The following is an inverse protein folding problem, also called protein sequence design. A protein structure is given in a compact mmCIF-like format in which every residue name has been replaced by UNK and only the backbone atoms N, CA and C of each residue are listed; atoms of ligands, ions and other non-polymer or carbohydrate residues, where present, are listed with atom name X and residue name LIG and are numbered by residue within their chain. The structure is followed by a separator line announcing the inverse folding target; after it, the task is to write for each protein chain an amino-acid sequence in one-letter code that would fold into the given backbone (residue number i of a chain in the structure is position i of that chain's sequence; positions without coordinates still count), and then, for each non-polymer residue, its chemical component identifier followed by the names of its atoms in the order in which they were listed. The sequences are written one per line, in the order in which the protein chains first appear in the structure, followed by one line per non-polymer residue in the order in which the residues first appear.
data_IF_278692875592
#
_entry.id   IF_278692875592
#
_cell.length_a   1.000
_cell.length_b   1.000
_cell.length_c   1.000
_cell.angle_alpha   90.00
_cell.angle_beta   90.00
_cell.angle_gamma   90.00
#
_symmetry.space_group_name_H-M   'P 1'
#
loop_
_entity.id
_entity.type
_entity.pdbx_description
1 polymer ?
#
# COMPACT_ATOMS: atom_id res chain seq x y z
N UNK A 1 -11.55 47.63 -18.98
CA UNK A 1 -11.83 46.24 -18.57
C UNK A 1 -11.98 44.72 -19.04
N UNK A 2 -11.31 44.17 -18.87
CA UNK A 2 -10.86 43.06 -19.89
C UNK A 2 -11.16 41.68 -19.25
N UNK A 3 -11.97 40.99 -19.45
CA UNK A 3 -12.43 39.28 -18.87
C UNK A 3 -11.08 38.60 -19.66
N UNK A 4 -10.95 38.18 -18.04
CA UNK A 4 -9.98 36.89 -18.46
C UNK A 4 -11.06 35.57 -18.39
N UNK A 5 -10.82 34.92 -19.66
CA UNK A 5 -11.17 34.00 -20.28
C UNK A 5 -10.62 33.17 -19.29
N UNK A 6 -11.67 31.92 -18.78
CA UNK A 6 -11.16 30.63 -17.71
C UNK A 6 -11.54 29.48 -18.43
N UNK A 7 -10.96 29.43 -19.49
CA UNK A 7 -11.59 28.11 -20.19
C UNK A 7 -10.13 27.51 -20.99
N UNK A 8 -9.22 26.63 -19.87
CA UNK A 8 -8.49 25.73 -20.18
C UNK A 8 -8.04 25.30 -18.95
N UNK A 9 -8.67 24.41 -18.29
CA UNK A 9 -8.18 23.78 -17.43
C UNK A 9 -8.68 22.15 -17.23
N UNK A 10 -9.10 21.40 -18.60
CA UNK A 10 -9.78 20.21 -18.30
C UNK A 10 -8.78 19.39 -19.47
N UNK A 11 -7.17 19.44 -18.55
CA UNK A 11 -6.25 18.73 -19.32
C UNK A 11 -6.39 17.54 -18.37
N UNK A 12 -6.52 16.05 -18.78
CA UNK A 12 -5.88 14.56 -18.28
C UNK A 12 -6.56 14.28 -17.07
N UNK A 13 -8.58 13.97 -17.53
CA UNK A 13 -8.89 13.18 -16.88
C UNK A 13 -8.96 12.03 -17.52
N UNK A 14 -7.83 11.13 -16.52
CA UNK A 14 -7.49 9.87 -16.78
C UNK A 14 -8.78 8.80 -16.52
N UNK A 15 -9.25 7.80 -17.37
CA UNK A 15 -10.12 7.02 -17.52
C UNK A 15 -10.91 7.03 -16.29
N UNK A 16 -12.00 7.15 -15.91
CA UNK A 16 -12.64 6.69 -14.92
C UNK A 16 -12.56 5.11 -14.68
N UNK A 17 -12.07 4.57 -13.92
CA UNK A 17 -11.55 3.32 -13.91
C UNK A 17 -13.43 2.66 -13.42
N UNK A 18 -13.69 2.00 -13.75
CA UNK A 18 -15.42 1.93 -13.16
C UNK A 18 -14.98 1.31 -11.41
N UNK A 19 -14.84 1.73 -10.76
CA UNK A 19 -14.64 1.45 -9.36
C UNK A 19 -15.69 -0.10 -8.96
N UNK A 20 -14.83 -0.95 -9.07
CA UNK A 20 -15.68 -2.10 -8.80
C UNK A 20 -16.44 -2.15 -7.49
N UNK A 21 -17.71 -2.74 -7.01
CA UNK A 21 -18.34 -2.54 -5.95
C UNK A 21 -17.79 -3.49 -4.52
N UNK A 22 -17.74 -3.16 -3.39
CA UNK A 22 -16.86 -3.72 -2.53
C UNK A 22 -18.12 -5.18 -2.14
N UNK A 23 -17.44 -6.20 -2.14
CA UNK A 23 -18.44 -7.45 -1.44
C UNK A 23 -18.93 -7.54 -0.27
N UNK A 24 -19.59 -8.04 0.31
CA UNK A 24 -20.16 -8.31 1.53
C UNK A 24 -18.95 -8.00 2.35
N UNK A 25 -17.61 -8.97 2.73
CA UNK A 25 -16.86 -9.01 3.50
C UNK A 25 -15.79 -7.94 3.28
N UNK A 26 -15.85 -7.48 2.02
CA UNK A 26 -15.12 -6.30 2.33
C UNK A 26 -15.96 -5.05 2.81
N UNK A 27 -17.41 -5.00 2.82
CA UNK A 27 -17.95 -3.68 3.27
C UNK A 27 -17.84 -3.97 4.78
N UNK A 28 -17.97 -5.52 5.29
CA UNK A 28 -17.70 -5.89 6.43
C UNK A 28 -16.64 -5.27 7.45
N UNK A 29 -15.39 -5.86 6.68
CA UNK A 29 -14.16 -5.39 7.35
C UNK A 29 -14.21 -3.85 7.66
N UNK A 30 -14.10 -3.42 6.20
CA UNK A 30 -14.34 -1.77 6.13
C UNK A 30 -15.13 -0.73 6.85
N UNK A 31 -16.31 -1.54 7.22
CA UNK A 31 -17.24 -0.63 8.04
C UNK A 31 -17.07 0.54 8.58
N UNK A 32 -15.95 0.34 9.70
CA UNK A 32 -15.77 1.69 10.13
C UNK A 32 -15.08 2.60 9.48
N UNK A 33 -14.36 2.33 8.30
CA UNK A 33 -14.07 3.41 7.28
C UNK A 33 -14.90 4.27 6.77
N UNK A 34 -16.40 3.25 6.23
CA UNK A 34 -16.98 3.65 5.43
C UNK A 34 -18.22 4.20 6.22
N UNK A 35 -17.99 4.60 7.66
CA UNK A 35 -18.68 5.52 8.26
C UNK A 35 -17.67 7.05 8.70
N UNK A 36 -16.91 7.35 8.17
CA UNK A 36 -16.34 8.69 7.91
C UNK A 36 -16.48 9.56 6.61
N UNK A 37 -16.73 10.23 7.50
CA UNK A 37 -17.63 11.10 6.56
C UNK A 37 -17.05 11.37 5.29
N UNK A 38 -15.51 11.68 5.13
CA UNK A 38 -14.30 11.95 4.19
C UNK A 38 -14.24 10.80 3.23
N UNK A 39 -14.47 9.47 3.86
CA UNK A 39 -14.33 8.41 3.07
C UNK A 39 -15.37 7.99 2.38
N UNK A 40 -16.41 7.61 3.26
CA UNK A 40 -17.47 6.79 2.69
C UNK A 40 -17.50 5.38 1.87
N UNK A 41 -18.27 4.78 1.42
CA UNK A 41 -18.37 3.52 0.46
C UNK A 41 -16.77 3.64 -0.88
N UNK A 42 -17.23 4.93 -1.50
CA UNK A 42 -17.03 5.14 -2.65
C UNK A 42 -15.06 5.78 -2.27
N UNK A 43 -15.15 6.09 -0.80
CA UNK A 43 -13.53 6.46 -0.35
C UNK A 43 -12.75 4.85 -0.47
N UNK A 44 -13.84 4.37 0.26
CA UNK A 44 -13.32 2.80 0.09
C UNK A 44 -12.88 2.37 -0.76
N UNK A 45 -14.08 2.51 -1.51
CA UNK A 45 -13.38 1.46 -3.32
C UNK A 45 -12.38 2.51 -3.77
N UNK A 46 -11.68 3.47 -3.48
CA UNK A 46 -10.69 4.05 -4.12
C UNK A 46 -9.68 3.74 -3.60
N UNK A 47 -9.21 3.22 -2.11
CA UNK A 47 -8.23 3.08 -1.22
C UNK A 47 -8.19 1.12 -2.21
N UNK A 48 -9.14 0.29 -2.36
CA UNK A 48 -8.94 -0.45 -2.57
C UNK A 48 -8.44 -0.67 -4.05
N UNK A 49 -8.58 0.11 -4.71
CA UNK A 49 -8.36 0.08 -6.00
C UNK A 49 -6.77 0.78 -6.21
N UNK A 50 -6.12 1.26 -4.98
CA UNK A 50 -5.09 2.42 -5.22
C UNK A 50 -3.65 0.93 -5.01
N UNK A 51 -2.60 1.98 -5.46
CA UNK A 51 -1.50 0.91 -5.40
C UNK A 51 -0.53 1.72 -4.95
N UNK A 52 0.47 1.16 -3.82
CA UNK A 52 1.55 1.84 -3.36
C UNK A 52 2.59 1.21 -2.65
N UNK A 53 3.92 1.66 -3.31
CA UNK A 53 5.06 1.16 -2.75
C UNK A 53 5.76 2.02 -1.69
N UNK A 54 6.30 0.66 -1.09
CA UNK A 54 7.12 1.26 0.04
C UNK A 54 8.59 0.89 -0.15
N UNK A 55 9.65 1.79 -0.17
CA UNK A 55 10.77 1.97 0.11
C UNK A 55 11.34 1.34 1.55
N UNK A 56 11.71 0.16 1.66
CA UNK A 56 12.18 0.05 3.02
C UNK A 56 11.36 -0.89 4.21
N UNK A 57 11.13 -1.81 4.20
CA UNK A 57 10.52 -2.63 5.28
C UNK A 57 11.34 -2.68 6.77
N UNK A 58 11.69 -1.37 6.74
CA UNK A 58 12.65 -1.05 8.09
C UNK A 58 11.31 -0.62 9.34
N UNK A 59 11.98 0.53 9.58
CA UNK A 59 11.17 0.82 11.67
C UNK A 59 10.15 1.76 11.18
N UNK A 60 9.94 2.58 9.81
CA UNK A 60 9.09 3.39 9.31
C UNK A 60 7.76 2.15 8.16
N UNK A 61 8.67 1.58 7.31
CA UNK A 61 8.09 1.06 6.30
C UNK A 61 6.82 -0.08 7.30
N UNK A 62 7.38 -0.51 8.05
CA UNK A 62 7.04 -1.46 8.51
C UNK A 62 5.37 -1.24 9.60
N UNK A 63 5.69 -0.57 10.54
CA UNK A 63 3.86 0.15 10.62
C UNK A 63 3.23 0.71 9.59
N UNK A 64 4.08 1.64 8.72
CA UNK A 64 3.09 1.85 7.56
C UNK A 64 2.52 0.96 6.79
N UNK A 65 3.16 -0.34 6.26
CA UNK A 65 2.49 -1.42 5.44
C UNK A 65 1.59 -1.96 6.44
N UNK A 66 1.26 -2.35 7.72
CA UNK A 66 0.25 -2.80 8.55
C UNK A 66 -1.09 -2.00 8.36
N UNK A 67 -0.69 -0.62 8.49
CA UNK A 67 -1.98 0.67 8.05
C UNK A 67 -1.98 0.58 7.33
N UNK A 68 -1.67 0.17 5.87
CA UNK A 68 -1.80 0.34 4.47
C UNK A 68 -2.76 -0.53 4.67
N UNK A 69 -2.68 -2.30 4.64
CA UNK A 69 -2.72 -3.31 4.16
C UNK A 69 -4.44 -3.39 5.08
N UNK A 70 -4.24 -3.01 6.65
CA UNK A 70 -5.70 -3.24 7.44
C UNK A 70 -6.62 -2.07 6.77
N UNK A 71 -6.42 -0.63 6.34
CA UNK A 71 -6.85 0.39 5.45
C UNK A 71 -7.54 -0.61 4.16
N UNK A 72 -7.09 -1.82 3.68
CA UNK A 72 -7.55 -2.06 2.36
C UNK A 72 -7.08 -1.46 1.28
N UNK A 73 -5.62 -1.02 1.31
CA UNK A 73 -4.96 -0.96 -0.08
C UNK A 73 -4.93 -1.62 -0.93
N UNK A 74 -5.10 -1.41 -2.18
CA UNK A 74 -5.91 -3.53 -3.03
C UNK A 74 -3.77 -3.99 -3.47
N UNK A 75 -2.85 -3.25 -3.76
CA UNK A 75 -1.46 -3.72 -3.71
C UNK A 75 -0.32 -2.84 -3.48
N UNK A 76 0.30 -3.71 -2.28
CA UNK A 76 1.22 -3.02 -1.68
C UNK A 76 2.84 -3.71 -2.60
N UNK A 77 3.28 -2.93 -3.00
CA UNK A 77 4.90 -3.12 -3.34
C UNK A 77 5.68 -2.87 -2.29
N UNK A 78 6.77 -3.93 -1.78
CA UNK A 78 7.99 -3.84 -0.71
C UNK A 78 9.00 -3.97 -1.59
N UNK A 79 10.28 -2.99 -1.30
CA UNK A 79 11.74 -2.92 -1.46
C UNK A 79 12.19 -3.07 -0.68
N UNK A 80 13.11 -3.98 -0.73
CA UNK A 80 13.94 -4.20 0.76
C UNK A 80 15.07 -5.13 0.42
N UNK A 81 16.58 -4.80 0.49
CA UNK A 81 17.36 -5.89 0.32
C UNK A 81 18.42 -6.60 1.64
N UNK A 82 17.48 -6.33 2.57
CA UNK A 82 17.85 -6.94 4.29
C UNK A 82 17.24 -8.17 4.87
N UNK A 83 17.77 -8.69 5.14
CA UNK A 83 17.42 -9.79 6.05
C UNK A 83 16.74 -9.72 7.38
N UNK A 84 15.56 -9.87 8.14
CA UNK A 84 15.34 -10.11 8.97
C UNK A 84 16.62 -10.28 10.52
N UNK A 85 16.51 -9.40 11.65
CA UNK A 85 17.48 -9.64 12.43
C UNK A 85 16.95 -9.17 13.96
N UNK A 86 17.51 -10.00 14.52
CA UNK A 86 17.10 -10.22 15.94
C UNK A 86 16.96 -8.53 16.78
N UNK A 87 17.71 -7.55 16.32
CA UNK A 87 18.34 -6.25 17.23
C UNK A 87 16.98 -5.55 16.15
N UNK A 88 16.35 -5.74 15.07
CA UNK A 88 15.21 -4.99 14.72
C UNK A 88 13.73 -4.90 14.97
N UNK A 89 13.66 -5.82 15.54
CA UNK A 89 12.34 -6.65 15.89
C UNK A 89 11.64 -5.43 17.10
N UNK A 90 12.59 -4.77 17.91
CA UNK A 90 11.95 -3.68 18.66
C UNK A 90 11.62 -2.75 17.93
N UNK A 91 12.01 -2.17 17.13
CA UNK A 91 11.27 -1.60 16.32
C UNK A 91 10.50 -1.73 14.93
N UNK A 92 10.86 -2.84 13.93
CA UNK A 92 10.12 -3.63 13.04
C UNK A 92 9.08 -4.64 12.87
N UNK A 93 7.80 -3.62 13.43
CA UNK A 93 6.97 -4.14 14.20
C UNK A 93 6.06 -5.32 13.67
N UNK A 94 6.36 -5.44 11.91
CA UNK A 94 5.92 -6.02 10.87
C UNK A 94 6.83 -7.35 10.67
N UNK A 95 7.91 -7.69 11.75
CA UNK A 95 8.73 -9.07 11.54
C UNK A 95 8.91 -9.91 12.93
N UNK A 96 8.75 -11.10 12.93
CA UNK A 96 8.62 -11.86 13.94
C UNK A 96 9.68 -12.80 14.02
N UNK A 97 9.84 -13.08 15.59
CA UNK A 97 11.37 -13.11 15.84
C UNK A 97 11.46 -15.33 14.76
N UNK A 98 10.69 -15.82 14.49
CA UNK A 98 10.56 -17.03 13.09
C UNK A 98 11.11 -16.67 12.31
N UNK A 99 10.69 -15.26 12.07
CA UNK A 99 11.40 -14.93 10.47
C UNK A 99 13.10 -14.64 10.39
N UNK A 100 13.67 -14.35 11.80
CA UNK A 100 15.15 -14.00 11.94
C UNK A 100 15.79 -14.78 10.64
N UNK A 101 16.69 -14.09 9.89
CA UNK A 101 17.72 -14.77 8.89
C UNK A 101 16.76 -14.88 7.35
N UNK A 102 15.71 -14.26 7.44
CA UNK A 102 14.72 -14.51 5.84
C UNK A 102 14.52 -13.16 5.51
N UNK A 103 14.55 -13.13 4.46
CA UNK A 103 14.71 -11.63 3.76
C UNK A 103 13.10 -10.99 4.12
N UNK A 104 13.32 -9.46 4.24
CA UNK A 104 12.35 -8.95 4.97
C UNK A 104 11.18 -8.72 4.40
N UNK A 105 11.74 -8.71 2.69
CA UNK A 105 10.17 -8.65 2.09
C UNK A 105 9.31 -9.56 2.01
N UNK A 106 9.49 -10.62 2.19
CA UNK A 106 9.19 -12.25 2.60
C UNK A 106 8.21 -12.35 3.94
N UNK A 107 8.88 -11.68 4.90
CA UNK A 107 8.61 -11.64 5.91
C UNK A 107 7.47 -10.67 6.13
N UNK A 108 7.65 -9.49 5.81
CA UNK A 108 6.65 -8.20 5.54
C UNK A 108 5.13 -8.89 4.63
N UNK A 109 5.60 -9.67 3.65
CA UNK A 109 4.35 -10.07 2.76
C UNK A 109 3.55 -10.80 3.57
N UNK A 110 4.35 -12.00 4.37
CA UNK A 110 3.22 -12.74 5.23
C UNK A 110 2.68 -12.48 6.08
N UNK A 111 3.03 -11.47 6.65
CA UNK A 111 2.56 -10.44 7.85
C UNK A 111 0.95 -9.60 6.86
N UNK A 112 1.16 -9.09 6.16
CA UNK A 112 0.40 -8.54 5.16
C UNK A 112 -0.69 -9.43 5.09
N UNK A 113 -0.38 -10.52 4.63
CA UNK A 113 -1.53 -11.64 3.86
C UNK A 113 -1.99 -11.99 5.53
N UNK A 114 -1.44 -12.38 6.06
CA UNK A 114 -2.35 -12.60 7.48
C UNK A 114 -3.28 -11.53 7.78
N UNK A 115 -3.14 -10.81 7.97
CA UNK A 115 -3.69 -9.21 8.56
C UNK A 115 -4.72 -8.82 7.31
N UNK A 116 -4.65 -9.04 6.31
CA UNK A 116 -5.49 -8.73 5.42
C UNK A 116 -5.15 -9.52 3.81
N UNK A 117 -5.77 -11.06 3.41
CA UNK A 117 -5.89 -11.77 2.60
C UNK A 117 -6.54 -11.08 0.78
N UNK A 118 -6.92 -9.89 1.18
CA UNK A 118 -7.50 -9.35 0.14
C UNK A 118 -6.74 -8.23 -0.85
N UNK A 119 -5.39 -8.15 0.02
CA UNK A 119 -4.26 -7.07 -0.20
C UNK A 119 -3.30 -7.98 -0.92
N UNK A 120 -2.82 -7.63 -2.51
CA UNK A 120 -1.63 -8.18 -3.38
C UNK A 120 -0.70 -7.74 -2.98
N UNK A 121 0.05 -8.14 -2.67
CA UNK A 121 1.72 -8.26 -2.36
C UNK A 121 2.61 -8.63 -3.63
N UNK A 122 3.41 -7.45 -3.85
CA UNK A 122 4.45 -7.45 -4.78
C UNK A 122 5.94 -7.45 -4.11
N UNK A 123 6.54 -8.08 -3.84
CA UNK A 123 7.68 -7.92 -2.98
C UNK A 123 9.22 -8.02 -4.11
N UNK A 124 9.54 -7.03 -3.81
CA UNK A 124 11.26 -6.78 -4.45
C UNK A 124 12.64 -6.91 -3.24
N UNK A 125 13.30 -8.49 -3.42
CA UNK A 125 14.45 -7.92 -2.69
C UNK A 125 15.63 -7.43 -3.91
N UNK A 126 15.48 -6.34 -3.46
CA UNK A 126 16.45 -5.60 -4.00
C UNK A 126 16.62 -4.12 -3.39
N UNK A 127 18.07 -3.25 -3.28
CA UNK A 127 18.06 -2.26 -3.03
C UNK A 127 17.46 -1.15 -4.59
N UNK A 128 16.53 -0.33 -4.20
CA UNK A 128 16.34 0.73 -4.89
C UNK A 128 17.60 1.68 -5.74
N UNK A 129 17.97 1.75 -6.97
CA UNK A 129 18.61 2.65 -7.50
C UNK A 129 18.22 3.19 -8.74
N UNK A 130 19.41 4.47 -9.21
CA UNK A 130 18.81 5.17 -10.54
C UNK A 130 18.73 4.58 -11.23
N UNK A 131 19.20 3.07 -11.81
CA UNK A 131 19.34 2.40 -12.59
C UNK A 131 18.34 1.45 -12.60
N UNK A 132 17.94 0.84 -11.94
CA UNK A 132 16.30 -0.17 -11.70
C UNK A 132 15.09 0.80 -11.47
N UNK A 133 15.13 1.82 -11.05
CA UNK A 133 14.07 2.41 -10.67
C UNK A 133 12.96 2.90 -11.54
N UNK A 134 13.33 3.02 -12.82
CA UNK A 134 12.29 2.66 -13.68
C UNK A 134 11.27 1.76 -14.20
N UNK A 135 12.17 0.65 -13.73
CA UNK A 135 11.68 -0.67 -14.00
C UNK A 135 10.88 -1.35 -12.88
N UNK A 136 11.36 -0.90 -11.72
CA UNK A 136 10.01 -1.12 -10.54
C UNK A 136 8.91 -0.23 -10.31
N UNK A 137 9.38 1.01 -10.91
CA UNK A 137 7.85 2.04 -10.64
C UNK A 137 7.23 2.12 -11.15
N UNK A 138 6.99 1.44 -13.10
CA UNK A 138 6.95 1.68 -13.93
C UNK A 138 5.06 1.04 -14.43
#
# INVERSE_FOLDING_TARGET
MSAVDRSDRDGACGSVERLRPLSRDELERYHRNALVPQVEVVGQQRIRASRVLLIGAGGLGAPAALYLAAAGVGTIGLIDDDDVDVTNLQRQVIHATAAVGRPKVDSAAEAIRALNPDVEVVAHRTRLTADNARDLLG
#
